data_IF_353076556842
#
_entry.id   IF_353076556842
#
_cell.length_a   1.000
_cell.length_b   1.000
_cell.length_c   1.000
_cell.angle_alpha   90.00
_cell.angle_beta   90.00
_cell.angle_gamma   90.00
#
_symmetry.space_group_name_H-M   'P 1'
#
loop_
_entity.id
_entity.type
_entity.pdbx_description
1 polymer ?
#
# COMPACT_ATOMS: atom_id res chain seq x y z
N UNK A 1 -15.79 -10.33 -9.82
CA UNK A 1 -15.13 -10.88 -8.99
C UNK A 1 -14.24 -11.59 -9.17
N UNK A 2 -13.20 -11.88 -8.26
CA UNK A 2 -11.71 -12.42 -9.64
C UNK A 2 -11.32 -13.34 -8.27
N UNK A 3 -10.75 -14.18 -8.62
CA UNK A 3 -9.47 -14.85 -7.74
C UNK A 3 -8.50 -15.84 -8.47
N UNK A 4 -7.17 -16.18 -8.13
CA UNK A 4 -6.48 -17.08 -8.28
C UNK A 4 -7.10 -18.87 -8.09
N UNK A 5 -6.40 -19.87 -9.18
CA UNK A 5 -6.65 -21.11 -9.35
C UNK A 5 -4.97 -21.03 -8.23
N UNK A 6 -4.85 -22.73 -8.23
CA UNK A 6 -3.82 -23.03 -7.34
C UNK A 6 -2.86 -23.27 -8.83
N UNK A 7 -1.67 -23.20 -7.75
CA UNK A 7 -0.35 -23.03 -8.31
C UNK A 7 0.29 -24.71 -8.61
N UNK A 8 0.26 -25.52 -9.53
CA UNK A 8 0.40 -27.07 -9.69
C UNK A 8 1.99 -27.04 -9.99
N UNK A 9 2.68 -26.11 -10.64
CA UNK A 9 3.77 -25.91 -10.72
C UNK A 9 4.89 -25.90 -9.97
N UNK A 10 6.44 -26.67 -10.01
CA UNK A 10 7.21 -26.69 -9.14
C UNK A 10 8.24 -25.01 -9.08
N UNK A 11 7.39 -23.61 -9.94
CA UNK A 11 8.17 -22.48 -10.04
C UNK A 11 6.56 -21.71 -8.91
N UNK A 12 7.29 -20.84 -7.88
CA UNK A 12 6.55 -19.76 -7.20
C UNK A 12 5.86 -18.95 -8.13
N UNK A 13 4.62 -18.36 -7.74
CA UNK A 13 4.08 -16.90 -8.27
C UNK A 13 3.69 -15.98 -7.07
N UNK A 14 4.93 -14.89 -7.65
CA UNK A 14 5.17 -13.77 -6.89
C UNK A 14 3.79 -12.80 -7.28
N UNK A 15 3.51 -12.23 -6.90
CA UNK A 15 2.09 -10.94 -7.55
C UNK A 15 2.52 -10.00 -6.63
N UNK A 16 2.65 -8.92 -6.80
CA UNK A 16 2.34 -7.51 -6.06
C UNK A 16 1.06 -6.89 -6.68
N UNK A 17 -0.09 -6.57 -5.54
CA UNK A 17 -1.49 -5.71 -5.68
C UNK A 17 -1.09 -4.23 -5.37
N UNK A 18 -1.16 -3.21 -6.12
CA UNK A 18 -1.53 -2.04 -5.54
C UNK A 18 -3.23 -1.99 -6.40
N UNK A 19 -4.10 -1.38 -4.96
CA UNK A 19 -5.33 -0.82 -4.92
C UNK A 19 -5.30 0.64 -5.01
N UNK A 20 -5.56 1.29 -5.85
CA UNK A 20 -5.58 2.59 -6.08
C UNK A 20 -7.39 3.13 -6.00
N UNK A 21 -7.15 4.53 -5.10
CA UNK A 21 -8.24 5.09 -5.17
C UNK A 21 -8.13 6.75 -5.36
N UNK A 22 -9.32 7.16 -6.00
CA UNK A 22 -9.29 8.85 -6.00
C UNK A 22 -9.42 9.64 -5.25
N UNK A 23 -8.28 10.29 -5.17
CA UNK A 23 -8.25 11.24 -3.86
C UNK A 23 -9.44 12.16 -3.22
N UNK A 24 -10.35 12.15 -4.02
CA UNK A 24 -11.98 12.41 -3.49
C UNK A 24 -12.97 11.74 -2.88
N UNK A 25 -12.32 10.00 -2.93
CA UNK A 25 -13.25 8.95 -2.58
C UNK A 25 -12.23 8.35 -1.49
N UNK A 26 -11.52 9.02 -0.61
CA UNK A 26 -10.83 8.48 0.58
C UNK A 26 -11.43 8.14 1.56
N UNK A 27 -11.14 7.01 2.01
CA UNK A 27 -11.85 6.79 3.40
C UNK A 27 -12.05 7.68 4.48
N UNK A 28 -13.09 7.68 5.61
CA UNK A 28 -13.34 8.39 6.68
C UNK A 28 -13.43 7.87 8.37
N UNK A 29 -13.23 6.38 7.59
CA UNK A 29 -13.44 5.92 9.20
C UNK A 29 -12.40 4.83 9.22
N UNK A 30 -11.17 4.85 9.96
CA UNK A 30 -9.71 4.27 10.23
C UNK A 30 -10.10 3.09 10.63
N UNK A 31 -10.90 2.03 10.71
CA UNK A 31 -11.54 0.87 11.26
C UNK A 31 -10.11 -0.23 11.48
N UNK A 32 -9.66 -0.56 10.30
CA UNK A 32 -8.27 -1.05 9.92
C UNK A 32 -7.30 -0.86 10.23
N UNK A 33 -5.52 -1.22 10.50
CA UNK A 33 -4.63 -0.82 10.82
C UNK A 33 -4.13 -0.42 9.24
N UNK A 34 -3.57 0.77 9.57
CA UNK A 34 -2.95 1.67 8.23
C UNK A 34 -2.14 0.77 7.21
N UNK A 35 -1.38 -0.46 7.78
CA UNK A 35 -1.00 -1.21 6.66
C UNK A 35 -1.65 -1.73 5.42
N UNK A 36 -2.72 -2.06 6.40
CA UNK A 36 -4.26 -2.73 5.64
C UNK A 36 -5.31 -1.49 5.05
N UNK A 37 -5.30 -0.21 5.70
CA UNK A 37 -5.83 0.84 4.74
C UNK A 37 -5.23 1.81 4.81
N UNK A 38 -4.84 2.81 4.02
CA UNK A 38 -3.96 3.83 3.85
C UNK A 38 -4.47 5.03 4.92
N UNK A 39 -3.94 6.16 5.25
CA UNK A 39 -4.48 7.26 6.23
C UNK A 39 -4.09 8.83 5.17
N UNK A 40 -2.81 8.74 4.45
CA UNK A 40 -2.25 9.43 3.59
C UNK A 40 -3.03 9.13 2.13
N UNK A 41 -3.62 10.26 1.79
CA UNK A 41 -4.13 10.11 0.27
C UNK A 41 -3.69 11.44 -0.61
N UNK A 42 -2.62 11.54 -0.39
CA UNK A 42 -1.26 12.86 -1.20
C UNK A 42 -1.64 12.09 -2.37
N UNK A 43 -1.53 12.92 -3.72
CA UNK A 43 -2.13 12.52 -4.87
C UNK A 43 -0.61 11.80 -5.25
N UNK A 44 -0.37 10.65 -6.12
CA UNK A 44 1.10 10.20 -6.22
C UNK A 44 1.71 10.64 -7.66
N UNK A 45 2.76 11.08 -7.70
CA UNK A 45 3.47 11.68 -8.64
C UNK A 45 4.23 10.82 -9.14
N UNK A 46 4.40 10.88 -10.39
CA UNK A 46 4.98 10.43 -11.17
C UNK A 46 6.42 10.82 -11.16
N UNK A 47 6.94 9.51 -11.03
CA UNK A 47 9.19 9.60 -11.15
C UNK A 47 9.61 10.16 -12.80
N UNK A 48 10.39 10.32 -12.92
CA UNK A 48 11.11 9.93 -14.41
C UNK A 48 11.32 8.78 -14.60
N UNK A 49 10.88 8.56 -15.99
CA UNK A 49 11.15 6.98 -17.24
C UNK A 49 11.77 6.07 -16.95
N UNK A 50 13.07 6.20 -16.16
CA UNK A 50 14.19 5.76 -15.77
C UNK A 50 14.60 5.31 -13.98
N UNK A 51 13.14 5.63 -13.85
CA UNK A 51 13.35 5.39 -12.12
C UNK A 51 13.45 4.21 -11.17
N UNK A 52 13.26 3.06 -12.35
CA UNK A 52 13.60 1.51 -11.75
C UNK A 52 14.90 1.55 -12.38
N UNK A 53 16.07 2.09 -12.71
CA UNK A 53 17.18 1.80 -13.35
C UNK A 53 18.37 3.15 -12.28
N UNK A 54 17.74 4.11 -11.88
CA UNK A 54 18.45 5.23 -10.86
C UNK A 54 17.64 5.38 -10.13
N UNK A 55 18.82 5.85 -8.92
CA UNK A 55 17.56 5.96 -7.33
C UNK A 55 17.41 7.46 -7.73
N UNK A 56 16.08 7.82 -7.22
CA UNK A 56 15.45 8.91 -7.50
C UNK A 56 15.19 9.02 -5.78
N UNK A 57 15.09 10.69 -4.85
CA UNK A 57 14.36 10.47 -3.95
C UNK A 57 13.20 10.15 -3.23
N UNK A 58 12.95 9.15 -2.93
CA UNK A 58 11.55 9.12 -2.53
C UNK A 58 11.18 8.62 -1.15
N UNK A 59 10.00 8.82 -0.68
CA UNK A 59 9.68 8.52 0.82
C UNK A 59 9.40 7.44 0.88
N UNK A 60 10.29 6.59 1.74
CA UNK A 60 10.22 5.45 2.45
C UNK A 60 9.73 5.06 3.73
N UNK A 61 9.06 5.60 4.19
CA UNK A 61 8.50 5.80 5.26
C UNK A 61 8.58 4.47 6.57
N UNK A 62 8.59 3.45 5.95
CA UNK A 62 8.57 2.06 6.23
C UNK A 62 10.01 1.50 6.30
N UNK A 63 10.91 1.60 5.19
CA UNK A 63 12.17 1.10 4.70
C UNK A 63 12.95 0.34 5.96
N UNK A 64 12.48 0.63 7.21
CA UNK A 64 13.14 -0.29 8.67
C UNK A 64 12.16 -0.67 8.91
N UNK A 65 10.70 -0.85 8.46
CA UNK A 65 9.97 -1.76 8.81
C UNK A 65 8.43 -0.80 9.27
N UNK A 66 7.20 -1.80 9.63
CA UNK A 66 5.89 -1.15 9.92
C UNK A 66 5.70 -0.56 11.55
N UNK A 67 5.72 0.75 11.49
CA UNK A 67 5.48 1.51 12.38
C UNK A 67 4.37 0.78 13.40
N UNK A 68 4.85 1.14 14.67
CA UNK A 68 3.64 0.27 15.82
C UNK A 68 1.99 0.74 15.60
N UNK A 69 1.96 2.04 15.53
CA UNK A 69 1.30 3.36 15.10
C UNK A 69 0.24 2.56 13.73
N UNK A 70 1.11 2.12 12.89
CA UNK A 70 0.18 1.40 11.87
C UNK A 70 -0.15 0.30 11.70
N UNK A 71 0.19 -0.60 12.97
CA UNK A 71 -0.47 -1.83 13.25
C UNK A 71 -1.85 -1.58 14.12
N UNK A 72 -2.09 -0.84 14.34
CA UNK A 72 -3.23 -0.70 15.33
C UNK A 72 -4.17 0.42 14.44
N UNK A 73 -5.69 0.06 14.46
CA UNK A 73 -6.71 0.42 13.98
C UNK A 73 -6.55 2.18 14.87
N UNK A 74 -7.18 2.80 14.15
CA UNK A 74 -7.46 4.50 15.09
C UNK A 74 -8.52 3.78 15.84
N UNK A 75 -8.59 4.18 16.97
CA UNK A 75 -9.36 4.02 17.96
C UNK A 75 -10.49 4.98 17.74
N UNK A 76 -11.90 3.91 18.13
CA UNK A 76 -13.21 4.66 17.69
C UNK A 76 -13.28 5.59 19.11
N UNK A 77 -13.32 7.08 18.60
CA UNK A 77 -14.66 7.92 19.45
C UNK A 77 -15.53 7.09 20.27
N UNK A 78 -15.71 6.80 21.40
CA UNK A 78 -17.31 5.95 21.81
C UNK A 78 -17.88 6.90 21.82
#
# INVERSE_FOLDING_TARGET
VHASTSNLSPWNRVSVYLSLCAVSNHIRRFKRPEYIAHRDFTPIECLPDDCLLHPYPVALPWKDGTPEEALRPAALPR
#
